data_IF_601782886004
#
_entry.id   IF_601782886004
#
_cell.length_a   1.000
_cell.length_b   1.000
_cell.length_c   1.000
_cell.angle_alpha   90.00
_cell.angle_beta   90.00
_cell.angle_gamma   90.00
#
_symmetry.space_group_name_H-M   'P 1'
#
loop_
_entity.id
_entity.type
_entity.pdbx_description
1 polymer ?
#
# COMPACT_ATOMS: atom_id res chain seq x y z
N UNK A 1 5.62 -10.38 -61.78
CA UNK A 1 6.08 -11.26 -60.39
C UNK A 1 6.35 -10.39 -59.30
N UNK A 2 4.95 -9.88 -58.36
CA UNK A 2 4.46 -10.97 -57.50
C UNK A 2 5.84 -11.26 -56.59
N UNK A 3 6.35 -11.14 -55.55
CA UNK A 3 4.79 -11.06 -53.95
C UNK A 3 5.17 -9.80 -53.34
N UNK A 4 4.29 -9.29 -52.49
CA UNK A 4 4.02 -8.56 -50.97
C UNK A 4 4.49 -9.57 -50.08
N UNK A 5 4.81 -9.21 -48.82
CA UNK A 5 4.61 -9.46 -47.44
C UNK A 5 5.50 -9.33 -46.35
N UNK A 6 4.72 -7.76 -46.00
CA UNK A 6 3.84 -8.03 -44.70
C UNK A 6 5.20 -8.14 -43.57
N UNK A 7 6.09 -7.29 -43.12
CA UNK A 7 6.06 -6.99 -41.62
C UNK A 7 5.02 -6.74 -41.05
N UNK A 8 4.60 -7.95 -40.19
CA UNK A 8 3.43 -8.15 -39.29
C UNK A 8 4.02 -7.15 -37.83
N UNK A 9 3.39 -5.88 -37.24
CA UNK A 9 3.50 -5.57 -36.46
C UNK A 9 3.36 -6.47 -35.07
N UNK A 10 4.19 -6.91 -34.49
CA UNK A 10 3.88 -6.76 -32.77
C UNK A 10 3.74 -5.77 -31.96
N UNK A 11 3.14 -5.16 -31.78
CA UNK A 11 2.87 -3.95 -30.68
C UNK A 11 2.60 -4.62 -29.51
N UNK A 12 3.31 -5.45 -28.62
CA UNK A 12 2.44 -5.35 -27.17
C UNK A 12 2.80 -4.14 -26.10
N UNK A 13 1.87 -3.51 -26.77
CA UNK A 13 1.49 -1.89 -25.75
C UNK A 13 0.88 -3.11 -24.65
N UNK A 14 1.52 -3.48 -23.96
CA UNK A 14 1.48 -3.70 -22.58
C UNK A 14 0.96 -2.29 -21.74
N UNK A 15 -0.46 -2.08 -21.88
CA UNK A 15 -0.47 -0.58 -21.43
C UNK A 15 -0.04 -0.77 -20.11
N UNK A 16 1.43 -0.07 -19.41
CA UNK A 16 1.62 0.42 -18.05
C UNK A 16 0.22 1.33 -17.84
N UNK A 17 -0.82 0.50 -17.17
CA UNK A 17 -0.97 1.38 -16.47
C UNK A 17 -0.06 1.84 -15.48
N UNK A 18 -0.23 3.72 -15.58
CA UNK A 18 1.07 4.00 -14.84
C UNK A 18 -0.07 4.40 -13.48
N UNK A 19 0.63 3.32 -12.44
CA UNK A 19 0.00 3.26 -11.04
C UNK A 19 0.32 4.63 -10.28
N UNK A 20 -1.00 5.35 -10.73
CA UNK A 20 -0.98 6.51 -9.78
C UNK A 20 -0.43 6.36 -8.14
N UNK A 21 0.88 7.45 -8.06
CA UNK A 21 1.25 7.47 -6.70
C UNK A 21 0.56 8.24 -5.70
N UNK A 22 0.47 7.66 -4.74
CA UNK A 22 -0.40 8.84 -3.45
C UNK A 22 -0.26 10.50 -3.47
N UNK A 23 1.05 10.32 -4.23
CA UNK A 23 1.75 11.97 -3.92
C UNK A 23 0.99 12.70 -4.85
N UNK A 24 0.82 12.29 -6.29
CA UNK A 24 0.77 12.73 -7.30
C UNK A 24 -1.14 13.21 -7.23
N UNK A 25 -2.01 12.76 -6.34
CA UNK A 25 -3.35 13.17 -6.26
C UNK A 25 -3.76 13.90 -5.41
N UNK A 26 -4.71 15.16 -5.59
CA UNK A 26 -5.04 15.97 -4.38
C UNK A 26 -6.45 14.84 -4.01
N UNK A 27 -6.62 15.32 -2.38
CA UNK A 27 -7.72 14.01 -2.10
C UNK A 27 -9.09 14.41 -2.32
N UNK A 28 -9.30 15.91 -2.19
CA UNK A 28 -10.55 16.34 -3.19
C UNK A 28 -11.14 15.81 -4.14
N UNK A 29 -9.69 15.85 -5.02
CA UNK A 29 -10.92 15.06 -6.41
C UNK A 29 -10.85 13.12 -6.79
N UNK A 30 -10.34 12.70 -5.47
CA UNK A 30 -10.31 10.90 -5.64
C UNK A 30 -11.35 10.44 -6.10
N UNK A 31 -11.25 9.65 -7.16
CA UNK A 31 -12.20 8.76 -7.53
C UNK A 31 -12.07 7.16 -7.01
N UNK A 32 -12.90 6.77 -6.93
CA UNK A 32 -12.56 5.62 -6.44
C UNK A 32 -11.34 4.45 -6.91
N UNK A 33 -11.86 4.61 -8.16
CA UNK A 33 -10.88 4.06 -8.93
C UNK A 33 -9.34 4.12 -8.50
N UNK A 34 -9.12 5.59 -8.68
CA UNK A 34 -7.14 6.20 -7.71
C UNK A 34 -7.24 5.52 -6.58
N UNK A 35 -8.58 5.59 -6.19
CA UNK A 35 -8.24 5.11 -4.68
C UNK A 35 -7.92 3.61 -4.57
N UNK A 36 -8.52 2.85 -5.25
CA UNK A 36 -8.28 1.21 -5.48
C UNK A 36 -6.66 1.21 -5.83
N UNK A 37 -6.47 1.96 -7.08
CA UNK A 37 -4.92 1.99 -7.18
C UNK A 37 -3.80 2.41 -6.17
N UNK A 38 -4.54 3.52 -5.58
CA UNK A 38 -3.57 3.46 -4.10
C UNK A 38 -3.20 2.51 -3.03
N UNK A 39 -4.79 1.73 -3.22
CA UNK A 39 -4.56 0.68 -2.10
C UNK A 39 -3.85 -0.73 -2.80
N UNK A 40 -3.86 -0.83 -4.37
CA UNK A 40 -2.93 -1.81 -4.85
C UNK A 40 -1.46 -1.63 -4.57
N UNK A 41 -1.05 -0.08 -4.45
CA UNK A 41 0.50 0.05 -4.18
C UNK A 41 0.49 -0.40 -3.04
N UNK A 42 -0.11 -0.21 -2.00
CA UNK A 42 -0.10 -0.16 -0.54
C UNK A 42 -0.08 -2.05 -0.34
N UNK A 43 -0.63 -2.76 -0.97
CA UNK A 43 -0.98 -4.83 -1.07
C UNK A 43 0.40 -4.80 -1.20
N UNK A 44 0.80 -4.59 -2.85
CA UNK A 44 2.16 -5.07 -3.48
C UNK A 44 3.43 -4.73 -2.13
N UNK A 45 3.54 -3.39 -1.42
CA UNK A 45 4.48 -3.50 -0.56
C UNK A 45 4.91 -4.10 0.27
N UNK A 46 3.15 -4.57 1.51
CA UNK A 46 2.40 -5.27 2.06
C UNK A 46 3.10 -6.93 1.84
N UNK A 47 3.03 -7.07 0.90
CA UNK A 47 3.31 -8.62 0.20
C UNK A 47 4.88 -8.44 0.16
N UNK A 48 5.68 -7.45 0.01
CA UNK A 48 6.95 -7.55 -0.04
C UNK A 48 7.57 -7.85 1.64
N UNK A 49 6.86 -6.97 2.19
CA UNK A 49 7.21 -6.90 4.09
C UNK A 49 6.81 -7.87 4.27
N UNK A 50 5.97 -8.93 4.15
CA UNK A 50 5.30 -10.39 4.37
C UNK A 50 6.44 -11.41 4.50
N UNK A 51 7.32 -11.31 3.02
CA UNK A 51 8.61 -12.02 2.93
C UNK A 51 9.48 -11.61 4.07
N UNK A 52 9.34 -11.10 4.90
CA UNK A 52 10.26 -10.92 6.15
C UNK A 52 10.70 -12.41 6.97
N UNK A 53 10.20 -13.00 6.67
CA UNK A 53 10.07 -14.86 7.46
C UNK A 53 11.04 -15.92 6.26
N UNK A 54 10.62 -14.56 4.77
CA UNK A 54 11.30 -15.93 4.20
C UNK A 54 12.74 -16.11 4.00
N UNK A 55 13.10 -17.13 3.30
CA UNK A 55 14.55 -17.57 3.66
C UNK A 55 14.93 -17.33 2.52
N UNK A 56 14.81 -16.52 1.58
CA UNK A 56 14.60 -16.17 0.37
C UNK A 56 15.25 -14.86 0.19
N UNK A 57 16.15 -13.92 -0.31
CA UNK A 57 16.39 -12.70 -0.79
C UNK A 57 15.55 -11.80 -0.91
N UNK A 58 15.29 -10.62 0.11
CA UNK A 58 14.08 -10.14 0.33
C UNK A 58 14.47 -8.64 0.45
N UNK A 59 14.47 -7.05 -0.60
CA UNK A 59 15.17 -6.17 -0.09
C UNK A 59 13.71 -5.48 0.81
N UNK A 60 13.94 -6.13 1.76
CA UNK A 60 12.91 -5.35 2.88
C UNK A 60 13.81 -4.09 3.00
N UNK A 61 14.67 -3.15 3.06
CA UNK A 61 15.22 -2.09 3.14
C UNK A 61 13.97 -0.99 2.33
N UNK A 62 14.40 -1.33 0.93
CA UNK A 62 13.02 -1.10 0.09
C UNK A 62 11.93 -0.96 0.22
N UNK A 63 11.37 -1.94 0.98
CA UNK A 63 9.52 -2.55 1.47
C UNK A 63 9.36 -1.36 2.27
N UNK A 64 10.35 -1.77 3.66
CA UNK A 64 10.11 -0.54 4.71
C UNK A 64 9.94 0.88 4.33
N UNK A 65 10.83 1.06 3.36
CA UNK A 65 11.01 2.65 2.83
C UNK A 65 9.70 2.76 2.18
N UNK A 66 9.34 2.30 1.26
CA UNK A 66 7.79 2.35 0.45
C UNK A 66 7.16 2.47 1.68
N UNK A 67 6.64 1.34 2.56
CA UNK A 67 5.62 1.56 3.28
C UNK A 67 5.67 2.88 4.33
N UNK A 68 6.83 3.42 4.59
CA UNK A 68 7.21 4.52 5.21
C UNK A 68 7.01 6.23 4.35
N UNK A 69 6.66 5.80 3.27
CA UNK A 69 6.70 6.91 1.78
C UNK A 69 5.13 7.10 1.90
N UNK A 70 4.28 5.32 1.59
CA UNK A 70 3.16 5.75 1.14
C UNK A 70 2.31 5.93 2.32
N UNK A 71 2.78 5.27 3.71
CA UNK A 71 1.86 6.03 4.84
C UNK A 71 2.19 7.23 5.13
N UNK A 72 3.46 8.10 4.86
CA UNK A 72 3.54 9.49 4.96
C UNK A 72 2.59 10.40 4.22
N UNK A 73 2.08 9.55 2.96
CA UNK A 73 1.22 10.43 2.13
C UNK A 73 -0.15 10.44 2.58
N UNK A 74 -0.62 8.99 2.56
CA UNK A 74 -2.21 9.25 3.03
C UNK A 74 -2.59 9.80 4.57
N UNK A 75 -1.62 9.97 5.31
CA UNK A 75 -1.51 10.64 6.61
C UNK A 75 -1.17 11.97 6.38
N UNK A 76 -0.84 12.92 5.16
CA UNK A 76 -1.62 13.87 4.93
C UNK A 76 -3.38 14.43 4.56
N UNK A 77 -4.37 13.03 4.30
CA UNK A 77 -5.02 13.27 3.87
C UNK A 77 -6.41 13.09 4.72
N UNK A 78 -6.68 14.47 4.72
CA UNK A 78 -7.56 14.56 5.97
C UNK A 78 -8.91 13.81 5.94
N UNK A 79 -9.55 13.30 6.96
CA UNK A 79 -10.82 12.54 6.87
C UNK A 79 -11.68 13.19 5.81
N UNK A 80 -11.95 14.42 5.87
CA UNK A 80 -13.13 15.80 5.76
C UNK A 80 -12.28 15.94 4.13
N UNK A 81 -11.12 15.52 3.98
CA UNK A 81 -11.15 16.09 1.94
C UNK A 81 -11.46 14.85 1.42
N UNK A 82 -11.46 13.61 1.78
CA UNK A 82 -12.01 12.49 1.37
C UNK A 82 -13.41 12.67 1.13
N UNK A 83 -13.79 13.17 -0.21
CA UNK A 83 -15.24 12.74 -0.57
C UNK A 83 -16.49 11.27 0.07
N UNK A 84 -17.59 12.19 0.61
CA UNK A 84 -18.33 11.23 1.64
C UNK A 84 -18.49 10.28 1.28
N UNK A 85 -18.87 9.70 -0.22
CA UNK A 85 -19.39 8.87 -1.36
C UNK A 85 -18.06 7.75 -1.06
N UNK A 86 -16.84 7.63 -1.04
CA UNK A 86 -15.47 6.71 -0.85
C UNK A 86 -14.80 6.77 0.20
N UNK A 87 -15.63 7.72 1.22
CA UNK A 87 -14.97 7.51 2.67
C UNK A 87 -15.03 6.25 3.59
N UNK A 88 -16.05 5.65 3.36
CA UNK A 88 -16.13 4.01 3.71
C UNK A 88 -15.26 3.26 3.29
N UNK A 89 -15.48 3.53 1.83
CA UNK A 89 -14.13 2.34 1.07
C UNK A 89 -12.80 2.54 1.79
N UNK A 90 -12.81 3.75 1.64
CA UNK A 90 -11.08 4.58 1.85
C UNK A 90 -10.59 4.25 3.54
N UNK A 91 -12.00 4.03 4.82
CA UNK A 91 -11.34 3.64 5.96
C UNK A 91 -11.51 1.72 6.15
N UNK A 92 -12.37 0.87 5.03
CA UNK A 92 -12.31 -0.18 4.98
C UNK A 92 -10.88 -0.51 5.22
N UNK A 93 -10.30 0.03 3.67
CA UNK A 93 -8.97 -0.38 3.26
C UNK A 93 -7.91 -0.02 4.21
N UNK A 94 -7.83 1.01 4.89
CA UNK A 94 -6.81 1.14 5.95
C UNK A 94 -7.02 0.67 7.18
N UNK A 95 -8.26 0.03 7.39
CA UNK A 95 -8.69 -0.76 8.49
C UNK A 95 -7.91 -2.39 8.10
N UNK A 96 -8.37 -2.79 6.84
CA UNK A 96 -7.78 -4.43 6.23
C UNK A 96 -6.39 -3.97 6.56
N UNK A 97 -5.38 -2.92 6.47
CA UNK A 97 -4.52 -3.31 6.06
C UNK A 97 -3.62 -2.97 7.53
N UNK A 98 -4.60 -2.06 8.56
CA UNK A 98 -3.75 -2.64 9.64
C UNK A 98 -4.23 -4.13 10.02
N UNK A 99 -5.00 -4.89 10.23
CA UNK A 99 -4.95 -6.17 10.43
C UNK A 99 -3.78 -6.92 9.79
N UNK A 100 -3.82 -7.03 8.26
CA UNK A 100 -2.90 -7.53 7.92
C UNK A 100 -1.07 -7.42 8.52
N UNK A 101 -0.98 -5.86 8.49
CA UNK A 101 0.08 -5.55 9.13
C UNK A 101 0.47 -6.59 10.67
N UNK A 102 -0.99 -6.31 11.46
CA UNK A 102 -0.67 -7.76 12.53
C UNK A 102 -0.26 -8.48 12.55
N UNK A 103 -1.20 -9.24 11.58
CA UNK A 103 -0.94 -10.79 11.22
C UNK A 103 0.66 -10.81 10.66
N UNK A 104 1.09 -10.81 9.49
CA UNK A 104 2.78 -10.39 9.48
C UNK A 104 3.47 -10.41 10.95
N UNK A 105 2.73 -9.10 11.80
CA UNK A 105 3.87 -9.57 12.99
C UNK A 105 3.73 -10.62 13.74
N UNK A 106 2.54 -11.07 13.77
CA UNK A 106 2.58 -12.30 14.93
C UNK A 106 2.58 -13.12 13.72
N UNK A 107 2.66 -13.49 12.64
CA UNK A 107 3.70 -15.01 12.21
C UNK A 107 5.12 -14.33 12.33
N UNK A 108 5.50 -13.67 11.96
CA UNK A 108 7.23 -12.64 12.58
C UNK A 108 7.51 -13.32 13.70
N UNK A 109 6.87 -13.03 14.88
CA UNK A 109 7.14 -12.98 16.47
C UNK A 109 7.35 -14.90 16.67
N UNK A 110 6.82 -15.68 15.54
CA UNK A 110 7.12 -17.43 15.59
C UNK A 110 7.79 -17.86 14.81
N UNK A 111 8.46 -17.15 13.75
CA UNK A 111 9.58 -18.05 13.12
C UNK A 111 10.57 -16.65 12.46
N UNK A 112 10.49 -15.67 12.54
CA UNK A 112 12.08 -14.77 12.80
C UNK A 112 13.33 -15.44 12.88
N UNK A 113 13.83 -15.08 12.05
CA UNK A 113 15.26 -15.35 11.97
C UNK A 113 15.81 -14.16 12.45
N UNK A 114 17.39 -14.12 13.38
CA UNK A 114 17.43 -13.12 14.33
C UNK A 114 18.30 -11.86 13.36
N UNK A 115 18.92 -12.31 12.25
CA UNK A 115 19.04 -11.01 11.45
C UNK A 115 18.16 -10.02 11.07
N UNK A 116 16.57 -10.20 11.00
CA UNK A 116 15.79 -10.01 10.55
C UNK A 116 15.09 -9.07 11.28
N UNK A 117 15.32 -9.27 13.11
CA UNK A 117 14.28 -8.26 14.45
C UNK A 117 14.41 -7.09 14.46
N UNK A 118 15.41 -6.09 13.77
CA UNK A 118 15.25 -5.07 13.45
C UNK A 118 14.11 -4.88 12.49
N UNK A 119 14.29 -5.34 11.43
CA UNK A 119 12.79 -5.28 10.64
C UNK A 119 11.51 -5.43 11.36
N UNK A 120 11.66 -6.53 12.12
CA UNK A 120 9.81 -6.75 12.91
C UNK A 120 9.99 -5.27 14.10
N UNK A 121 10.97 -5.22 14.86
CA UNK A 121 10.95 -4.25 15.87
C UNK A 121 10.53 -2.66 14.72
N UNK A 122 10.67 -2.13 13.60
CA UNK A 122 10.34 -1.31 13.01
C UNK A 122 9.32 -1.52 12.60
N UNK A 123 8.31 -2.74 12.06
CA UNK A 123 6.97 -3.04 11.85
C UNK A 123 6.31 -2.64 12.96
N UNK A 124 6.43 -2.94 14.08
CA UNK A 124 5.74 -3.06 15.12
C UNK A 124 5.72 -1.58 16.10
N UNK A 125 6.60 -0.64 15.64
CA UNK A 125 6.63 0.71 15.74
C UNK A 125 5.63 1.16 14.88
N UNK A 126 5.79 0.93 13.63
CA UNK A 126 5.20 1.08 12.19
C UNK A 126 3.19 1.05 12.66
N UNK A 127 3.25 -0.16 13.16
CA UNK A 127 1.49 -0.59 13.22
C UNK A 127 1.29 0.00 14.52
N UNK A 128 2.00 0.02 15.48
CA UNK A 128 1.30 1.10 16.95
C UNK A 128 0.67 2.33 16.73
N UNK A 129 2.02 3.23 15.86
CA UNK A 129 1.64 4.66 15.38
C UNK A 129 0.27 4.74 14.34
N UNK A 130 0.27 3.60 13.36
CA UNK A 130 -0.71 3.97 12.49
C UNK A 130 -1.43 3.31 13.50
N UNK A 131 -2.10 2.67 14.01
CA UNK A 131 -3.11 2.47 14.67
C UNK A 131 -3.75 3.72 15.22
N UNK A 132 -2.75 4.39 15.92
CA UNK A 132 -2.89 5.70 16.70
C UNK A 132 -3.87 6.76 15.86
N UNK A 133 -3.09 7.10 14.85
CA UNK A 133 -3.59 8.31 13.55
C UNK A 133 -4.66 7.21 13.06
N UNK A 134 -5.26 6.49 12.49
CA UNK A 134 -6.36 5.56 12.23
C UNK A 134 -7.32 5.66 13.17
N UNK A 135 -7.05 5.22 14.34
CA UNK A 135 -8.19 5.56 15.45
C UNK A 135 -9.02 6.83 15.77
N UNK A 136 -8.00 8.30 15.37
CA UNK A 136 -7.82 9.88 15.41
C UNK A 136 -9.36 9.97 14.40
N UNK A 137 -8.53 9.37 13.01
CA UNK A 137 -9.16 9.30 12.24
C UNK A 137 -10.78 8.89 11.92
N UNK A 138 -10.97 7.70 12.55
CA UNK A 138 -12.56 7.19 12.94
C UNK A 138 -13.08 8.41 13.96
N UNK A 139 -12.33 8.87 14.64
CA UNK A 139 -13.21 9.40 15.60
C UNK A 139 -13.37 10.78 14.85
N UNK A 140 -12.58 11.50 14.00
CA UNK A 140 -13.31 12.63 13.38
C UNK A 140 -14.03 12.63 12.78
N UNK A 141 -14.61 10.88 11.98
CA UNK A 141 -15.70 10.95 11.06
C UNK A 141 -17.06 10.44 12.09
N UNK A 142 -16.75 9.93 13.61
CA UNK A 142 -17.59 9.19 13.98
C UNK A 142 -18.83 10.61 15.16
N UNK A 143 -17.77 11.57 15.44
CA UNK A 143 -18.24 12.56 16.05
C UNK A 143 -18.79 14.09 15.55
N UNK A 144 -19.14 13.71 13.92
CA UNK A 144 -20.10 14.71 13.48
C UNK A 144 -21.96 13.71 13.04
#
# INVERSE_FOLDING_TARGET
MSTTASNTSVIDAESAEEKVRPEEVEPEELTIQQLEQVFDVLSEITDRISLMNSIYESNLDQAFGDLKDFSGTVRQWSAEQIPQEIRRFYLSHLTFHREIIADIIAEARSLLMDERREYLKSLVKYHKDYCSWLDSMERALSGR
#
